data_IF_818320393322
#
_entry.id   IF_818320393322
#
_cell.length_a   1.000
_cell.length_b   1.000
_cell.length_c   1.000
_cell.angle_alpha   90.00
_cell.angle_beta   90.00
_cell.angle_gamma   90.00
#
_symmetry.space_group_name_H-M   'P 1'
#
loop_
_entity.id
_entity.type
_entity.pdbx_description
1 polymer ?
#
# COMPACT_ATOMS: atom_id res chain seq x y z
N UNK A 1 -14.74 13.76 -2.55
CA UNK A 1 -15.75 14.41 -1.65
C UNK A 1 -15.96 13.52 -0.38
N UNK A 2 -16.12 12.28 -0.16
CA UNK A 2 -16.25 11.93 0.60
C UNK A 2 -15.24 11.69 2.00
N UNK A 3 -13.68 12.15 1.34
CA UNK A 3 -13.01 11.89 2.71
C UNK A 3 -13.16 13.18 2.92
N UNK A 4 -12.83 14.27 2.03
CA UNK A 4 -12.87 15.25 3.07
C UNK A 4 -14.58 15.55 3.85
N UNK A 5 -15.59 15.30 3.51
CA UNK A 5 -16.40 14.83 4.43
C UNK A 5 -16.22 14.29 5.56
N UNK A 6 -15.62 13.20 5.44
CA UNK A 6 -14.77 12.75 7.03
C UNK A 6 -14.12 13.49 7.66
N UNK A 7 -13.32 14.15 7.19
CA UNK A 7 -12.15 15.20 7.29
C UNK A 7 -13.06 16.50 8.18
N UNK A 8 -14.27 16.54 7.76
CA UNK A 8 -14.75 17.45 8.70
C UNK A 8 -15.58 17.04 9.85
N UNK A 9 -16.64 16.15 9.65
CA UNK A 9 -17.35 15.17 10.58
C UNK A 9 -16.72 14.96 11.65
N UNK A 10 -15.01 14.49 11.50
CA UNK A 10 -14.12 14.44 12.53
C UNK A 10 -13.38 15.66 13.06
N UNK A 11 -13.87 16.89 12.38
CA UNK A 11 -13.40 18.08 13.06
C UNK A 11 -11.30 18.11 12.31
N UNK A 12 -11.14 17.68 11.17
CA UNK A 12 -10.28 17.71 11.07
C UNK A 12 -9.76 18.92 9.57
N UNK A 13 -9.67 19.78 10.04
CA UNK A 13 -9.97 21.17 8.93
C UNK A 13 -8.07 20.76 8.00
N UNK A 14 -7.87 21.26 7.03
CA UNK A 14 -6.68 21.64 6.29
C UNK A 14 -6.28 22.80 6.77
N UNK A 15 -4.65 22.22 7.18
CA UNK A 15 -3.45 23.52 8.00
C UNK A 15 -2.03 23.03 7.70
N UNK A 16 -1.60 22.56 9.07
CA UNK A 16 -0.03 22.37 8.64
C UNK A 16 -0.36 21.07 9.25
N UNK A 17 -0.55 20.67 9.90
CA UNK A 17 -0.99 19.41 10.21
C UNK A 17 -1.93 18.01 9.19
N UNK A 18 -2.68 19.05 8.52
CA UNK A 18 -2.98 17.81 7.08
C UNK A 18 -3.81 18.56 5.98
N UNK A 19 -3.08 18.14 4.87
CA UNK A 19 -3.22 18.91 3.25
C UNK A 19 -4.13 17.44 2.38
N UNK A 20 -5.16 18.48 1.97
CA UNK A 20 -5.67 17.22 1.47
C UNK A 20 -5.23 17.19 -0.29
N UNK A 21 -5.15 16.44 -1.02
CA UNK A 21 -4.77 16.28 -2.34
C UNK A 21 -5.75 15.77 -3.38
N UNK A 22 -6.03 15.91 -4.27
CA UNK A 22 -6.79 14.89 -5.54
C UNK A 22 -5.96 15.21 -6.30
N UNK A 23 -5.06 14.43 -6.30
CA UNK A 23 -4.09 14.27 -7.51
C UNK A 23 -3.53 12.88 -7.86
N UNK A 24 -3.24 12.63 -9.25
CA UNK A 24 -2.32 11.31 -9.49
C UNK A 24 -1.42 10.90 -8.81
N UNK A 25 -1.25 9.82 -7.99
CA UNK A 25 -0.08 9.61 -7.05
C UNK A 25 1.10 9.39 -7.64
N UNK A 26 1.01 8.86 -9.33
CA UNK A 26 1.87 8.85 -10.11
C UNK A 26 2.63 9.68 -10.69
N UNK A 27 2.28 10.83 -10.82
CA UNK A 27 2.90 12.34 -11.51
C UNK A 27 2.92 13.18 -10.45
N UNK A 28 3.87 12.69 -9.61
CA UNK A 28 4.60 13.09 -8.56
C UNK A 28 4.74 14.91 -8.46
N UNK A 29 5.57 15.56 -9.38
CA UNK A 29 5.50 16.97 -10.22
C UNK A 29 4.46 17.93 -9.67
N UNK A 30 3.13 17.23 -9.86
CA UNK A 30 2.29 18.03 -9.67
C UNK A 30 1.22 18.16 -8.55
N UNK A 31 2.05 17.50 -7.44
CA UNK A 31 1.21 17.81 -6.14
C UNK A 31 2.86 17.98 -5.14
N UNK A 32 3.84 17.45 -5.43
CA UNK A 32 4.69 17.29 -4.04
C UNK A 32 5.41 18.65 -3.94
N UNK A 33 5.59 18.80 -3.06
CA UNK A 33 6.22 20.24 -2.72
C UNK A 33 7.62 20.16 -2.07
N UNK A 34 8.14 18.96 -3.02
CA UNK A 34 9.84 18.46 -2.88
C UNK A 34 10.62 18.29 -1.10
N UNK A 35 9.49 18.68 -0.34
CA UNK A 35 9.90 18.06 1.25
C UNK A 35 9.70 16.45 1.24
N UNK A 36 10.66 15.92 1.34
CA UNK A 36 10.62 14.37 1.47
C UNK A 36 9.75 14.00 3.00
N UNK A 37 8.96 12.76 2.87
CA UNK A 37 8.05 12.33 4.23
C UNK A 37 9.09 11.62 4.43
N UNK A 38 9.09 11.76 6.25
CA UNK A 38 9.84 10.94 7.28
C UNK A 38 9.10 9.26 7.30
N UNK A 39 7.70 9.18 6.63
CA UNK A 39 6.79 8.08 6.66
C UNK A 39 5.54 7.86 5.12
N UNK A 40 5.40 6.89 4.35
CA UNK A 40 4.49 6.50 3.63
C UNK A 40 3.81 5.18 3.60
N UNK A 41 2.78 5.86 4.06
CA UNK A 41 1.42 4.82 4.07
C UNK A 41 1.13 4.76 2.34
N UNK A 42 1.46 3.49 1.97
CA UNK A 42 0.64 3.14 0.53
C UNK A 42 -0.21 2.33 0.62
N UNK A 43 -1.27 2.43 0.67
CA UNK A 43 -2.69 1.92 0.86
C UNK A 43 -2.78 1.22 -0.70
N UNK A 44 -2.06 0.33 -1.60
CA UNK A 44 -2.12 0.07 -2.80
C UNK A 44 -3.43 -0.15 -3.30
N UNK A 45 -4.08 0.49 -4.67
CA UNK A 45 -4.89 -0.24 -5.94
C UNK A 45 -5.04 -1.56 -6.03
N UNK A 46 -5.75 -2.12 -5.53
CA UNK A 46 -5.58 -3.52 -5.42
C UNK A 46 -7.13 -4.92 -5.96
N UNK A 47 -7.14 -6.24 -6.45
CA UNK A 47 -7.98 -6.68 -6.86
C UNK A 47 -9.16 -7.09 -5.77
N UNK A 48 -8.59 -6.42 -4.85
CA UNK A 48 -9.63 -6.34 -3.59
C UNK A 48 -10.14 -8.15 -2.90
N UNK A 49 -8.75 -9.32 -3.63
CA UNK A 49 -9.54 -10.73 -3.26
C UNK A 49 -9.69 -10.83 -1.63
N UNK A 50 -8.61 -10.14 -0.76
CA UNK A 50 -8.82 -9.97 0.84
C UNK A 50 -10.37 -10.02 1.34
N UNK A 51 -10.88 -9.36 0.21
CA UNK A 51 -12.77 -8.57 0.97
C UNK A 51 -13.63 -9.75 0.65
N UNK A 52 -13.26 -10.84 0.15
CA UNK A 52 -14.16 -11.36 -0.72
C UNK A 52 -15.24 -12.27 0.37
N UNK A 53 -15.13 -11.66 1.23
CA UNK A 53 -16.27 -12.27 2.27
C UNK A 53 -17.40 -11.10 2.53
N UNK A 54 -16.96 -10.05 2.19
CA UNK A 54 -18.31 -9.13 2.53
C UNK A 54 -18.67 -8.66 1.01
N UNK A 55 -17.89 -8.99 0.36
CA UNK A 55 -17.76 -8.65 -1.59
C UNK A 55 -17.60 -9.96 -2.37
N UNK A 56 -18.44 -11.00 -2.17
CA UNK A 56 -18.40 -12.92 -2.89
C UNK A 56 -18.64 -12.24 -4.22
N UNK A 57 -18.96 -11.08 -4.99
CA UNK A 57 -18.70 -10.95 -6.43
C UNK A 57 -17.69 -10.68 -7.20
N UNK A 58 -16.74 -10.73 -6.55
CA UNK A 58 -15.30 -10.40 -6.33
C UNK A 58 -14.78 -11.89 -6.77
N UNK A 59 -15.37 -13.06 -6.46
CA UNK A 59 -14.54 -14.15 -7.02
C UNK A 59 -15.52 -14.21 -8.67
N UNK A 60 -16.49 -13.48 -9.12
CA UNK A 60 -17.13 -13.71 -10.52
C UNK A 60 -16.46 -12.30 -11.36
N UNK A 61 -16.14 -11.22 -10.68
CA UNK A 61 -15.90 -10.51 -11.49
C UNK A 61 -14.45 -9.73 -11.76
N UNK A 62 -13.58 -10.82 -11.09
CA UNK A 62 -12.38 -10.14 -10.99
C UNK A 62 -11.72 -11.28 -12.16
N UNK A 63 -11.01 -10.85 -13.03
CA UNK A 63 -10.23 -11.17 -14.32
C UNK A 63 -8.70 -11.10 -14.09
N UNK A 64 -7.91 -12.25 -14.37
CA UNK A 64 -6.33 -11.98 -14.49
C UNK A 64 -5.79 -11.09 -15.40
N UNK A 65 -6.06 -10.31 -16.37
CA UNK A 65 -6.18 -8.96 -16.92
C UNK A 65 -6.13 -8.01 -15.63
N UNK A 66 -7.16 -8.05 -15.02
CA UNK A 66 -7.25 -6.78 -13.87
C UNK A 66 -5.74 -7.27 -12.90
N UNK A 67 -5.63 -8.43 -12.41
CA UNK A 67 -4.39 -8.91 -11.39
C UNK A 67 -3.69 -8.00 -12.40
N UNK A 68 -2.94 -8.17 -13.48
CA UNK A 68 -1.62 -7.76 -14.05
C UNK A 68 -2.22 -6.38 -14.01
N UNK A 69 -2.82 -5.74 -14.26
CA UNK A 69 -3.26 -4.38 -14.48
C UNK A 69 -2.89 -3.69 -12.90
N UNK A 70 -3.55 -3.93 -12.01
CA UNK A 70 -3.07 -3.85 -10.88
C UNK A 70 -1.69 -3.77 -10.22
N UNK A 71 -0.88 -4.73 -10.56
CA UNK A 71 0.36 -5.22 -10.24
C UNK A 71 1.38 -4.00 -11.23
N UNK A 72 1.01 -4.08 -12.33
CA UNK A 72 2.05 -2.47 -12.96
C UNK A 72 1.52 -1.16 -12.19
N UNK A 73 0.09 -0.90 -11.86
CA UNK A 73 0.06 0.24 -11.15
C UNK A 73 0.68 0.33 -9.91
N UNK A 74 1.00 -0.77 -9.20
CA UNK A 74 1.33 -0.74 -7.81
C UNK A 74 2.76 -0.77 -7.91
N UNK A 75 3.25 -1.48 -8.84
CA UNK A 75 4.82 -1.17 -9.16
C UNK A 75 5.42 0.00 -9.04
N UNK A 76 4.30 0.71 -10.53
CA UNK A 76 4.67 2.12 -10.58
C UNK A 76 4.56 3.25 -9.39
N UNK A 77 3.57 3.26 -8.43
CA UNK A 77 3.09 3.61 -7.48
C UNK A 77 4.35 3.51 -6.23
N UNK A 78 5.47 2.45 -6.11
CA UNK A 78 6.29 1.83 -5.56
C UNK A 78 7.44 2.66 -5.83
N UNK A 79 7.65 2.76 -6.95
CA UNK A 79 8.53 3.52 -7.97
C UNK A 79 8.68 4.91 -7.62
N UNK A 80 7.73 5.91 -8.01
CA UNK A 80 7.29 6.49 -8.71
C UNK A 80 7.19 7.70 -6.57
N UNK A 81 7.10 7.00 -5.43
CA UNK A 81 6.64 7.04 -4.50
C UNK A 81 8.17 7.11 -3.28
N UNK A 82 8.89 6.18 -3.49
CA UNK A 82 10.03 6.09 -3.04
C UNK A 82 11.14 7.08 -2.75
N UNK A 83 11.64 8.00 -3.73
CA UNK A 83 12.16 9.12 -3.84
C UNK A 83 11.75 10.19 -2.88
N UNK A 84 10.29 10.14 -2.73
CA UNK A 84 9.88 10.84 -1.87
C UNK A 84 9.75 10.95 0.05
N UNK A 85 10.90 9.53 -0.19
CA UNK A 85 11.11 9.06 1.42
C UNK A 85 12.30 9.51 1.66
N UNK A 86 12.34 10.37 2.83
CA UNK A 86 14.04 10.09 3.16
C UNK A 86 14.52 9.10 3.50
N UNK A 87 16.18 9.13 3.42
CA UNK A 87 17.13 8.27 3.74
C UNK A 87 16.48 7.91 5.76
N UNK A 88 16.94 6.46 5.77
CA UNK A 88 16.08 6.47 7.09
C UNK A 88 14.40 6.39 7.48
N UNK A 89 13.76 7.03 6.34
CA UNK A 89 12.47 6.50 6.47
C UNK A 89 11.95 5.66 5.88
N UNK A 90 10.32 5.62 6.80
CA UNK A 90 9.46 3.73 6.27
C UNK A 90 8.45 4.22 5.52
N UNK A 91 8.37 3.23 4.33
CA UNK A 91 7.30 3.11 3.41
C UNK A 91 6.71 1.93 4.04
N UNK A 92 5.20 1.80 4.13
CA UNK A 92 4.25 0.69 4.56
C UNK A 92 3.62 0.49 3.36
N UNK A 93 3.66 -0.83 2.40
CA UNK A 93 3.21 -0.99 1.47
C UNK A 93 1.76 -1.95 2.16
N UNK A 94 0.84 -1.60 1.87
CA UNK A 94 -0.63 -2.41 2.39
C UNK A 94 -1.66 -2.30 0.71
N UNK A 95 -2.08 -3.90 0.84
CA UNK A 95 -2.94 -4.23 -0.05
C UNK A 95 -4.66 -5.14 0.29
N UNK A 96 -5.39 -5.01 -0.36
CA UNK A 96 -6.93 -5.95 0.34
C UNK A 96 -6.63 -6.83 -0.53
N UNK A 97 -5.43 -7.34 -1.04
CA UNK A 97 -5.31 -8.31 -1.91
C UNK A 97 -4.75 -9.93 -1.34
N UNK A 98 -4.96 -11.34 -0.94
CA UNK A 98 -4.45 -12.23 -0.82
C UNK A 98 -3.33 -12.83 -2.07
N UNK A 99 -3.03 -11.96 -3.30
CA UNK A 99 -2.42 -12.88 -4.62
C UNK A 99 -1.05 -12.53 -4.32
N UNK A 100 -0.47 -13.27 -4.74
CA UNK A 100 1.40 -13.46 -4.05
C UNK A 100 1.63 -12.54 -5.25
N UNK A 101 1.32 -11.86 -6.67
CA UNK A 101 1.82 -10.96 -7.58
C UNK A 101 1.17 -9.71 -7.14
N UNK A 102 0.48 -9.75 -6.31
CA UNK A 102 0.15 -8.16 -5.96
C UNK A 102 0.97 -7.73 -4.35
N UNK A 103 1.69 -8.84 -3.82
CA UNK A 103 2.16 -8.68 -2.70
C UNK A 103 3.66 -9.26 -2.41
N UNK A 104 3.58 -10.61 -1.90
CA UNK A 104 5.18 -10.68 -1.49
C UNK A 104 6.04 -10.61 -2.82
N UNK A 105 5.74 -11.37 -4.14
CA UNK A 105 6.30 -11.15 -5.22
C UNK A 105 6.66 -9.69 -5.64
N UNK A 106 5.69 -8.56 -5.62
CA UNK A 106 5.30 -7.98 -5.95
C UNK A 106 6.66 -6.69 -5.29
N UNK A 107 6.65 -6.80 -3.61
CA UNK A 107 7.81 -6.11 -2.82
C UNK A 107 9.33 -7.18 -2.55
N UNK A 108 9.23 -8.34 -3.26
CA UNK A 108 10.74 -8.65 -3.31
C UNK A 108 10.96 -7.84 -4.38
N UNK A 109 10.19 -8.47 -5.69
CA UNK A 109 11.01 -7.43 -7.06
C UNK A 109 11.49 -5.86 -6.61
N UNK A 110 10.66 -4.98 -5.99
CA UNK A 110 10.84 -4.18 -5.80
C UNK A 110 12.19 -4.11 -4.79
N UNK A 111 12.59 -4.75 -3.79
CA UNK A 111 13.77 -4.97 -2.88
C UNK A 111 14.95 -5.06 -3.93
N UNK A 112 14.66 -6.09 -5.02
CA UNK A 112 16.30 -6.37 -5.71
C UNK A 112 16.14 -5.32 -6.61
N UNK A 113 15.47 -4.69 -6.79
CA UNK A 113 15.86 -3.23 -7.93
C UNK A 113 16.41 -1.75 -6.94
N UNK A 114 16.42 -2.00 -5.41
CA UNK A 114 16.59 -0.88 -4.78
C UNK A 114 17.43 -1.28 -3.46
N UNK A 115 18.72 -1.16 -4.07
CA UNK A 115 19.69 -1.83 -2.86
C UNK A 115 19.61 -1.00 -1.11
N UNK A 116 19.14 0.21 -1.58
CA UNK A 116 19.02 0.78 -0.37
C UNK A 116 17.47 1.01 0.25
N UNK A 117 16.94 -0.46 -0.22
CA UNK A 117 15.60 -1.12 0.87
C UNK A 117 15.72 -2.35 0.93
N UNK A 118 15.18 -2.09 2.57
CA UNK A 118 14.90 -3.35 3.26
C UNK A 118 13.91 -3.52 3.80
N UNK A 119 13.09 -4.77 3.53
CA UNK A 119 11.98 -4.98 4.46
C UNK A 119 12.64 -5.23 6.22
N UNK A 120 11.58 -4.64 7.01
CA UNK A 120 11.48 -5.21 7.75
C UNK A 120 10.49 -5.96 8.72
N UNK A 121 10.66 -6.42 9.53
CA UNK A 121 9.77 -7.77 10.27
C UNK A 121 8.62 -6.91 11.20
N UNK A 122 7.58 -7.18 10.67
CA UNK A 122 6.17 -6.69 11.37
C UNK A 122 5.96 -7.99 12.77
N UNK A 123 5.94 -7.40 13.74
CA UNK A 123 5.84 -8.35 14.68
C UNK A 123 4.46 -8.20 15.20
N UNK A 124 3.01 -8.54 14.58
CA UNK A 124 1.65 -8.62 14.64
C UNK A 124 1.22 -9.81 14.44
N UNK A 125 0.66 -9.93 15.35
CA UNK A 125 0.23 -11.54 16.19
C UNK A 125 -1.53 -11.21 15.60
N UNK A 126 -1.85 -12.40 14.66
CA UNK A 126 -1.14 -13.30 13.89
C UNK A 126 -1.08 -13.30 12.17
N UNK A 127 -0.68 -12.98 11.84
CA UNK A 127 -0.43 -12.53 10.24
C UNK A 127 0.73 -13.83 10.35
N UNK A 128 0.38 -14.37 8.63
CA UNK A 128 1.35 -15.15 8.28
C UNK A 128 2.44 -14.31 7.48
N UNK A 129 3.48 -14.91 7.35
CA UNK A 129 4.91 -14.64 6.82
C UNK A 129 4.48 -15.04 5.18
N UNK A 130 4.54 -13.81 4.29
CA UNK A 130 4.95 -13.53 3.23
C UNK A 130 5.75 -12.91 2.24
N UNK A 131 6.43 -13.72 1.75
CA UNK A 131 7.69 -12.85 1.53
C UNK A 131 8.63 -11.80 2.03
N UNK A 132 8.53 -10.66 1.58
CA UNK A 132 8.96 -9.88 2.83
C UNK A 132 8.44 -9.30 3.50
N UNK A 133 6.66 -9.67 3.41
CA UNK A 133 5.49 -8.99 4.58
C UNK A 133 5.01 -10.04 5.39
N UNK A 134 3.78 -9.43 5.83
CA UNK A 134 2.83 -10.17 6.69
C UNK A 134 1.52 -10.59 5.62
N UNK A 135 0.57 -11.32 5.60
CA UNK A 135 -0.43 -11.84 5.07
C UNK A 135 -1.92 -12.21 6.12
N UNK A 136 -2.86 -11.67 6.21
CA UNK A 136 -3.98 -12.75 6.86
C UNK A 136 -4.86 -12.65 5.82
N UNK A 137 -5.28 -13.65 5.64
CA UNK A 137 -6.28 -14.39 5.05
C UNK A 137 -8.16 -14.34 5.36
N UNK A 138 -9.03 -13.79 4.43
CA UNK A 138 -10.10 -13.92 4.98
C UNK A 138 -10.36 -15.05 5.71
N UNK A 139 -11.64 -14.50 6.81
CA UNK A 139 -11.66 -15.44 7.83
C UNK A 139 -10.50 -15.54 8.80
N UNK A 140 -9.64 -15.31 8.36
CA UNK A 140 -8.46 -15.66 10.07
C UNK A 140 -8.94 -14.43 10.90
N UNK A 141 -9.33 -14.45 12.05
CA UNK A 141 -9.13 -13.76 12.99
C UNK A 141 -10.83 -13.13 13.09
N UNK A 142 -11.65 -13.69 12.10
CA UNK A 142 -12.69 -13.45 11.88
C UNK A 142 -12.99 -11.51 10.89
N UNK A 143 -11.41 -11.64 10.59
CA UNK A 143 -10.89 -10.43 9.45
C UNK A 143 -11.18 -11.10 8.10
N UNK A 144 -11.23 -9.61 7.37
CA UNK A 144 -10.60 -9.62 6.43
C UNK A 144 -9.28 -9.96 5.88
N UNK A 145 -8.93 -10.70 4.39
CA UNK A 145 -7.58 -10.49 4.07
C UNK A 145 -6.88 -9.52 3.49
N UNK A 146 -5.89 -9.44 4.12
CA UNK A 146 -4.74 -8.00 4.04
C UNK A 146 -3.80 -8.59 4.14
N UNK A 147 -2.39 -7.60 3.18
CA UNK A 147 -0.98 -7.79 2.87
C UNK A 147 -0.18 -6.35 3.66
N UNK A 148 0.71 -6.41 4.52
CA UNK A 148 1.73 -5.35 4.71
C UNK A 148 3.13 -5.99 4.70
N UNK A 149 3.92 -4.97 4.29
CA UNK A 149 5.43 -4.96 4.19
C UNK A 149 5.77 -3.69 4.13
N UNK A 150 6.63 -3.55 5.40
CA UNK A 150 7.20 -2.66 5.99
C UNK A 150 8.35 -2.43 5.78
N UNK A 151 8.93 -1.40 4.73
CA UNK A 151 10.23 -1.02 3.64
C UNK A 151 11.09 0.07 4.57
N UNK A 152 12.42 0.15 5.25
CA UNK A 152 13.36 1.05 5.59
C UNK A 152 13.75 1.64 4.17
N UNK A 153 14.17 2.60 4.28
CA UNK A 153 15.54 3.15 3.19
C UNK A 153 16.48 3.32 4.17
N UNK A 154 17.71 2.92 3.69
CA UNK A 154 18.57 2.80 3.96
C UNK A 154 19.32 4.34 4.18
N UNK A 155 19.88 4.79 5.04
CA UNK A 155 20.53 6.08 4.55
C UNK A 155 21.62 6.22 3.93
#
# INVERSE_FOLDING_TARGET
ERVRENLDRLGFNEGEKLRLRAADATEVESWWDGRRFDRILLDAPCTATGVIRRHPEIKWLRTPGQVDQAAVLQARLLLRLWPLLRPGGILLYATCSVLDSENGSRVTGFLEQHPEARAERIEAAPCRQVGPGVQILPGELEMDGFYYARIRKQP
#
